data_IF_047417712112
#
_entry.id   IF_047417712112
#
_cell.length_a   1.000
_cell.length_b   1.000
_cell.length_c   1.000
_cell.angle_alpha   90.00
_cell.angle_beta   90.00
_cell.angle_gamma   90.00
#
_symmetry.space_group_name_H-M   'P 1'
#
loop_
_entity.id
_entity.type
_entity.pdbx_description
1 polymer ?
#
# COMPACT_ATOMS: atom_id res chain seq x y z
N UNK A 1 -0.39 -6.98 16.57
CA UNK A 1 -1.60 -5.55 16.88
C UNK A 1 -2.31 -5.97 17.81
N UNK A 2 -2.23 -4.79 18.42
CA UNK A 2 -2.95 -4.25 19.93
C UNK A 2 -3.34 -3.36 19.66
N UNK A 3 -4.58 -3.46 20.17
CA UNK A 3 -6.25 -2.69 20.30
C UNK A 3 -5.88 -1.61 21.56
N UNK A 4 -6.41 0.04 21.27
CA UNK A 4 -6.70 0.66 22.62
C UNK A 4 -8.09 1.15 21.85
N UNK A 5 -9.17 1.26 23.06
CA UNK A 5 -10.17 1.62 22.68
C UNK A 5 -10.33 2.71 23.49
N UNK A 6 -10.86 3.79 22.76
CA UNK A 6 -10.65 5.56 23.69
C UNK A 6 -12.52 5.39 23.46
N UNK A 7 -12.47 6.52 24.44
CA UNK A 7 -14.36 6.90 23.80
C UNK A 7 -15.29 7.06 22.61
N UNK A 8 -14.53 7.33 21.91
CA UNK A 8 -14.99 7.74 19.98
C UNK A 8 -13.97 7.17 18.90
N UNK A 9 -13.11 6.38 19.65
CA UNK A 9 -12.16 5.81 18.61
C UNK A 9 -11.60 4.37 18.86
N UNK A 10 -11.18 3.91 17.96
CA UNK A 10 -9.89 2.76 18.71
C UNK A 10 -8.81 3.20 17.65
N UNK A 11 -7.73 3.21 18.71
CA UNK A 11 -6.30 2.94 18.20
C UNK A 11 -5.44 1.02 17.76
N UNK A 12 -4.87 1.65 16.54
CA UNK A 12 -4.09 -0.14 15.92
C UNK A 12 -2.90 -0.11 16.35
N UNK A 13 -1.98 -0.74 17.14
CA UNK A 13 -0.53 -0.47 17.14
C UNK A 13 0.16 -2.07 16.76
N UNK A 14 1.36 -2.25 16.39
CA UNK A 14 1.91 -3.50 16.35
C UNK A 14 2.04 -3.61 17.36
N UNK A 15 2.31 -4.81 17.80
CA UNK A 15 2.36 -5.55 18.81
C UNK A 15 4.04 -5.41 19.47
N UNK A 16 4.99 -5.53 18.69
CA UNK A 16 6.61 -5.24 18.94
C UNK A 16 6.80 -3.75 18.87
N UNK A 17 6.13 -3.07 18.94
CA UNK A 17 6.54 -1.52 18.99
C UNK A 17 6.72 -0.86 19.95
N UNK A 18 8.11 0.09 20.63
CA UNK A 18 8.77 0.40 21.53
C UNK A 18 8.17 1.94 21.77
N UNK A 19 7.00 2.60 21.47
CA UNK A 19 6.46 3.88 21.17
C UNK A 19 4.87 3.83 21.86
N UNK A 20 4.73 5.01 21.84
CA UNK A 20 2.83 5.34 22.10
C UNK A 20 2.12 5.55 20.69
N UNK A 21 1.46 5.71 20.32
CA UNK A 21 0.50 6.12 19.05
C UNK A 21 -1.05 6.94 19.81
N UNK A 22 -0.79 8.16 19.41
CA UNK A 22 -1.53 9.01 19.86
C UNK A 22 -2.74 9.26 18.86
N UNK A 23 -3.78 10.09 19.37
CA UNK A 23 -4.99 10.40 18.37
C UNK A 23 -4.23 11.07 17.27
N UNK A 24 -3.41 12.23 17.46
CA UNK A 24 -2.94 13.54 17.19
C UNK A 24 -2.09 13.00 16.27
N UNK A 25 -1.08 12.04 15.97
CA UNK A 25 -0.35 11.67 14.70
C UNK A 25 -0.90 11.00 13.74
N UNK A 26 -2.64 10.90 13.84
CA UNK A 26 -2.97 10.68 12.87
C UNK A 26 -3.86 12.17 11.03
N UNK A 27 -3.50 13.26 12.26
CA UNK A 27 -4.07 14.77 11.82
C UNK A 27 -2.66 15.08 11.11
N UNK A 28 -3.04 16.15 9.94
CA UNK A 28 -1.40 16.58 9.58
C UNK A 28 -1.18 17.57 10.42
N UNK A 29 -2.28 18.25 10.65
CA UNK A 29 -1.76 19.69 11.22
C UNK A 29 -0.78 19.19 12.25
N UNK A 30 -1.14 18.13 13.30
CA UNK A 30 -0.02 17.52 14.24
C UNK A 30 1.41 17.52 13.90
N UNK A 31 1.67 17.50 12.74
CA UNK A 31 2.75 17.09 12.14
C UNK A 31 3.23 18.44 11.31
N UNK A 32 2.60 19.35 11.19
CA UNK A 32 3.23 20.52 10.59
C UNK A 32 3.73 21.40 11.87
N UNK A 33 2.58 21.21 12.82
CA UNK A 33 3.12 22.51 14.10
C UNK A 33 4.30 21.81 14.28
N UNK A 34 5.02 20.53 14.41
CA UNK A 34 6.25 19.93 14.78
C UNK A 34 7.06 20.34 13.52
N UNK A 35 7.19 20.77 12.67
CA UNK A 35 7.84 20.42 11.72
C UNK A 35 8.15 19.35 10.90
N UNK A 36 8.15 18.54 10.86
CA UNK A 36 7.44 17.17 10.52
C UNK A 36 7.36 16.61 9.30
N UNK A 37 6.68 17.70 8.70
CA UNK A 37 6.36 17.69 7.03
C UNK A 37 7.06 17.26 5.95
N UNK A 38 7.26 16.12 5.91
CA UNK A 38 8.92 16.19 4.60
C UNK A 38 8.56 15.88 3.65
N UNK A 39 7.04 16.41 2.97
CA UNK A 39 6.47 15.79 1.76
C UNK A 39 5.29 15.35 1.51
N UNK A 40 4.14 15.43 0.50
CA UNK A 40 3.46 15.13 -0.04
C UNK A 40 2.80 14.52 -1.10
N UNK A 41 2.48 13.54 -1.21
CA UNK A 41 1.69 13.11 -2.76
C UNK A 41 0.81 12.98 -3.16
N UNK A 42 -0.46 13.82 -4.03
CA UNK A 42 -1.11 13.90 -4.32
C UNK A 42 -1.64 12.92 -5.31
N UNK A 43 -3.01 12.72 -4.86
CA UNK A 43 -3.75 11.10 -5.53
C UNK A 43 -5.42 11.60 -5.41
N UNK A 44 -5.92 10.63 -5.18
CA UNK A 44 -7.38 10.69 -4.87
C UNK A 44 -7.48 10.90 -3.00
N UNK A 45 -6.72 11.38 -2.10
CA UNK A 45 -6.20 11.68 -0.84
C UNK A 45 -5.08 12.07 -1.00
N UNK A 46 -4.58 12.77 -0.16
CA UNK A 46 -3.00 13.44 -0.16
C UNK A 46 -2.58 12.28 0.74
N UNK A 47 -1.27 11.83 0.48
CA UNK A 47 -0.14 11.10 1.42
C UNK A 47 0.55 11.75 1.99
N UNK A 48 0.73 11.71 3.19
CA UNK A 48 1.81 12.77 4.01
C UNK A 48 2.37 11.57 4.19
N UNK A 49 4.33 12.43 4.03
CA UNK A 49 5.12 12.10 4.29
C UNK A 49 5.90 12.90 5.49
N UNK A 50 5.75 12.54 6.63
CA UNK A 50 6.21 12.53 7.97
C UNK A 50 7.47 11.89 8.36
N UNK A 51 7.92 13.03 9.09
CA UNK A 51 9.49 11.86 10.06
C UNK A 51 9.30 11.76 11.46
N UNK A 52 9.17 10.47 11.67
CA UNK A 52 8.63 9.71 12.73
C UNK A 52 10.17 9.19 13.18
N UNK A 53 10.24 9.65 14.96
CA UNK A 53 11.25 9.02 14.95
C UNK A 53 12.73 9.20 14.28
N UNK A 54 13.75 8.22 13.44
CA UNK A 54 14.77 8.16 12.96
C UNK A 54 13.95 7.61 11.16
N UNK A 55 13.10 7.73 10.84
CA UNK A 55 12.69 7.19 9.82
C UNK A 55 11.66 8.43 9.03
N UNK A 56 11.03 8.13 8.09
CA UNK A 56 9.90 8.61 7.10
C UNK A 56 8.62 7.95 7.23
N UNK A 57 7.63 8.10 7.12
CA UNK A 57 6.72 7.52 7.69
C UNK A 57 5.32 7.77 6.88
N UNK A 58 4.35 7.53 5.97
CA UNK A 58 3.47 7.65 5.33
C UNK A 58 2.09 7.49 6.20
N UNK A 59 1.31 9.27 6.13
CA UNK A 59 0.16 8.87 7.20
C UNK A 59 -0.78 9.00 5.58
N UNK A 60 -1.76 8.23 5.62
CA UNK A 60 -2.89 8.14 4.53
C UNK A 60 -4.39 8.47 5.11
N UNK A 61 -5.30 8.77 4.53
CA UNK A 61 -6.51 9.01 4.92
C UNK A 61 -7.01 8.10 3.98
N UNK A 62 -8.48 7.51 4.76
CA UNK A 62 -9.06 6.34 3.49
C UNK A 62 -10.53 7.27 3.05
N UNK A 63 -10.55 7.20 2.01
CA UNK A 63 -11.26 8.31 0.97
C UNK A 63 -12.33 7.04 0.31
N UNK A 64 -13.50 6.99 -0.26
CA UNK A 64 -14.29 6.31 -1.11
C UNK A 64 -13.83 6.55 -2.99
N UNK A 65 -13.86 5.89 -3.59
CA UNK A 65 -13.95 5.70 -4.80
C UNK A 65 -15.35 6.32 -5.18
N UNK A 66 -15.69 6.04 -6.62
CA UNK A 66 -16.88 6.37 -7.67
C UNK A 66 -17.51 7.28 -6.83
N UNK A 67 -18.78 7.29 -7.41
CA UNK A 67 -19.74 8.30 -7.31
C UNK A 67 -20.77 8.51 -6.17
N UNK A 68 -20.62 7.27 -5.22
CA UNK A 68 -20.61 7.75 -3.77
C UNK A 68 -19.49 8.37 -2.97
N UNK A 69 -18.56 8.32 -3.63
CA UNK A 69 -17.29 9.17 -2.85
C UNK A 69 -17.82 10.40 -3.38
N UNK A 70 -18.86 11.32 -3.71
CA UNK A 70 -18.75 12.40 -4.26
C UNK A 70 -19.83 13.12 -2.76
N UNK A 71 -20.52 12.32 -2.19
CA UNK A 71 -21.36 12.97 -1.13
C UNK A 71 -20.95 12.69 0.11
N UNK A 72 -19.80 10.86 0.00
CA UNK A 72 -20.05 10.83 1.62
C UNK A 72 -18.23 10.67 1.42
N UNK A 73 -17.21 11.12 0.69
CA UNK A 73 -15.94 11.07 0.44
C UNK A 73 -15.18 10.14 1.51
N UNK A 74 -15.60 10.04 2.82
CA UNK A 74 -14.62 9.45 4.03
C UNK A 74 -15.34 8.34 4.70
N UNK A 75 -16.97 8.75 4.99
CA UNK A 75 -17.69 7.63 6.04
C UNK A 75 -17.91 6.43 5.30
N UNK A 76 -17.48 5.50 6.41
CA UNK A 76 -18.01 4.14 6.23
C UNK A 76 -18.84 3.71 7.08
N UNK A 77 -20.00 2.62 6.70
CA UNK A 77 -21.06 2.13 7.57
C UNK A 77 -20.37 1.14 8.65
N UNK A 78 -19.73 1.38 10.13
CA UNK A 78 -19.44 0.80 11.34
C UNK A 78 -20.43 -0.10 11.31
N UNK A 79 -19.97 -1.40 11.55
CA UNK A 79 -20.83 -2.87 11.71
C UNK A 79 -19.85 -3.21 13.27
N UNK A 80 -18.53 -3.62 12.97
CA UNK A 80 -17.57 -3.86 14.10
C UNK A 80 -16.14 -3.41 13.84
N UNK A 81 -15.36 -4.03 14.74
CA UNK A 81 -13.86 -3.05 14.22
C UNK A 81 -13.16 -3.77 12.99
N UNK A 82 -13.33 -5.46 13.04
CA UNK A 82 -12.75 -6.15 12.14
C UNK A 82 -13.20 -6.19 10.55
N UNK A 83 -14.37 -5.65 10.79
CA UNK A 83 -14.86 -5.30 9.09
C UNK A 83 -14.25 -3.58 8.50
N UNK A 84 -13.95 -2.98 9.47
CA UNK A 84 -13.12 -1.70 8.82
C UNK A 84 -12.07 -2.15 8.21
N UNK A 85 -11.95 -1.01 7.02
CA UNK A 85 -10.49 -1.29 5.98
C UNK A 85 -9.41 -1.34 6.24
N UNK A 86 -9.50 -0.36 7.34
CA UNK A 86 -7.94 0.10 7.73
C UNK A 86 -7.54 -1.39 8.85
N UNK A 87 -8.55 -1.77 9.46
CA UNK A 87 -8.31 -2.99 10.41
C UNK A 87 -7.74 -4.32 9.55
N UNK A 88 -8.65 -4.30 8.68
CA UNK A 88 -7.80 -5.43 7.92
C UNK A 88 -6.91 -5.03 7.23
N UNK A 89 -6.66 -4.11 6.58
CA UNK A 89 -4.93 -3.82 5.97
C UNK A 89 -4.06 -3.68 6.92
N UNK A 90 -4.29 -3.32 7.60
CA UNK A 90 -3.28 -3.48 9.02
C UNK A 90 -2.92 -4.73 9.85
N UNK A 91 -3.63 -5.58 9.88
CA UNK A 91 -3.81 -6.87 10.05
C UNK A 91 -3.16 -7.58 8.95
N UNK A 92 -3.50 -7.29 7.70
CA UNK A 92 -2.67 -7.76 6.45
C UNK A 92 -0.89 -7.67 6.13
N UNK A 93 -0.99 -6.04 6.93
CA UNK A 93 0.60 -6.07 6.64
C UNK A 93 1.37 -7.06 7.82
N UNK A 94 1.01 -6.50 9.29
CA UNK A 94 1.55 -7.39 9.95
C UNK A 94 1.90 -8.85 9.45
N UNK A 95 0.96 -9.71 9.39
CA UNK A 95 0.88 -10.88 8.73
C UNK A 95 1.85 -10.87 7.45
N UNK A 96 1.78 -10.17 6.70
CA UNK A 96 2.65 -10.63 5.35
C UNK A 96 4.48 -10.08 5.43
N UNK A 97 4.26 -9.28 6.45
CA UNK A 97 5.58 -8.82 7.28
C UNK A 97 6.23 -10.31 7.57
N UNK A 98 5.23 -10.66 9.40
CA UNK A 98 6.14 -11.90 9.63
C UNK A 98 6.06 -13.47 8.46
N UNK A 99 5.68 -13.16 7.40
CA UNK A 99 6.03 -14.21 6.57
C UNK A 99 7.48 -13.97 5.81
N UNK A 100 7.99 -12.32 6.13
CA UNK A 100 9.20 -12.17 5.80
C UNK A 100 8.36 -11.09 4.38
N UNK A 101 7.36 -10.57 4.11
CA UNK A 101 6.89 -10.25 2.60
C UNK A 101 7.59 -8.77 2.75
N UNK A 102 8.04 -8.39 1.84
CA UNK A 102 8.92 -6.71 1.36
C UNK A 102 6.83 -5.96 1.40
N UNK A 103 6.58 -5.27 2.46
CA UNK A 103 5.60 -4.76 2.50
C UNK A 103 6.10 -3.31 3.31
N UNK A 104 5.18 -2.21 3.45
CA UNK A 104 5.31 -1.42 4.31
C UNK A 104 5.46 -1.44 5.95
N UNK A 105 6.04 -1.43 6.90
CA UNK A 105 5.56 -1.90 8.33
C UNK A 105 4.29 -0.63 8.38
N UNK A 106 3.40 -1.44 9.02
CA UNK A 106 2.36 -0.53 9.86
C UNK A 106 3.16 0.36 10.93
N UNK A 107 2.70 1.09 11.52
CA UNK A 107 3.23 1.92 12.01
C UNK A 107 1.86 2.39 13.53
N UNK A 108 0.70 2.45 13.01
CA UNK A 108 -0.46 2.95 13.67
C UNK A 108 -1.75 3.05 12.69
N UNK A 109 -2.95 2.95 13.46
CA UNK A 109 -4.15 2.87 13.16
C UNK A 109 -5.25 4.00 13.60
N UNK A 110 -6.14 5.00 12.99
CA UNK A 110 -7.10 5.28 13.48
C UNK A 110 -8.56 4.60 13.02
N UNK A 111 -9.53 4.48 13.88
CA UNK A 111 -10.47 4.45 13.61
C UNK A 111 -11.75 5.22 14.12
N UNK A 112 -12.21 6.61 13.88
CA UNK A 112 -12.61 7.54 14.48
C UNK A 112 -14.65 7.12 14.35
N UNK A 113 -15.30 6.98 15.48
CA UNK A 113 -16.72 6.57 15.33
C UNK A 113 -17.42 8.12 15.46
N UNK A 114 -18.44 7.83 14.50
CA UNK A 114 -19.31 9.00 14.87
C UNK A 114 -21.06 8.69 14.01
N UNK A 115 -22.31 8.49 15.11
CA UNK A 115 -23.19 7.74 14.87
C UNK A 115 -23.17 6.48 13.71
N UNK A 116 -22.61 5.26 14.14
CA UNK A 116 -22.50 4.36 13.38
C UNK A 116 -21.92 4.54 12.07
N UNK A 117 -21.22 5.33 11.70
CA UNK A 117 -20.10 4.95 10.90
C UNK A 117 -19.16 5.29 11.46
N UNK A 118 -17.99 5.53 10.30
CA UNK A 118 -16.38 5.49 10.73
C UNK A 118 -15.20 6.50 9.74
N UNK A 119 -14.62 7.02 9.78
CA UNK A 119 -13.25 7.19 9.35
C UNK A 119 -12.16 6.95 9.51
N UNK A 120 -11.17 6.92 8.91
CA UNK A 120 -9.79 5.81 9.36
C UNK A 120 -8.43 6.31 8.08
N UNK A 121 -7.69 6.52 9.25
CA UNK A 121 -6.04 6.51 9.35
C UNK A 121 -5.31 5.12 8.80
N UNK A 122 -3.85 5.73 8.66
CA UNK A 122 -3.14 4.45 8.69
C UNK A 122 -1.77 5.14 8.52
N UNK A 123 -0.64 4.91 9.68
CA UNK A 123 0.58 5.17 9.39
C UNK A 123 1.53 3.82 9.14
N UNK A 124 1.82 4.14 8.24
CA UNK A 124 2.82 3.18 7.71
C UNK A 124 4.61 3.74 7.66
N UNK A 125 5.20 2.82 7.43
CA UNK A 125 6.82 3.46 7.82
C UNK A 125 6.80 3.15 5.93
N UNK A 126 7.69 4.83 5.41
CA UNK A 126 7.86 4.54 4.46
C UNK A 126 9.01 3.88 3.40
N UNK A 127 8.90 3.27 2.28
CA UNK A 127 9.67 2.54 1.76
C UNK A 127 11.37 3.58 1.64
N UNK A 128 12.39 2.85 2.30
CA UNK A 128 13.20 4.29 1.47
C UNK A 128 13.71 4.64 0.31
N UNK A 129 14.12 5.88 -0.21
CA UNK A 129 14.79 6.07 -1.50
C UNK A 129 13.95 5.30 -2.41
N UNK A 130 12.73 5.37 -2.40
CA UNK A 130 11.69 4.15 -3.39
C UNK A 130 11.29 5.07 -4.33
N UNK A 131 10.80 4.22 -5.77
CA UNK A 131 11.13 4.81 -6.75
C UNK A 131 9.62 3.94 -7.51
N UNK A 132 8.82 4.51 -7.76
CA UNK A 132 7.72 3.31 -8.33
C UNK A 132 8.13 3.04 -9.51
N UNK A 133 7.74 1.48 -10.55
CA UNK A 133 7.75 0.92 -11.43
C UNK A 133 7.27 2.04 -12.53
N UNK A 134 6.70 2.80 -12.74
CA UNK A 134 5.79 3.95 -13.10
C UNK A 134 6.87 4.99 -13.16
N UNK A 135 7.39 5.62 -12.05
CA UNK A 135 8.69 6.75 -12.64
C UNK A 135 9.67 6.20 -13.20
N UNK A 136 10.22 5.59 -12.68
CA UNK A 136 10.84 4.35 -13.58
C UNK A 136 10.70 4.62 -15.26
N UNK A 137 9.77 4.18 -15.65
CA UNK A 137 9.84 3.53 -16.66
C UNK A 137 9.04 5.35 -17.49
N UNK A 138 9.03 6.22 -16.94
CA UNK A 138 8.83 7.87 -17.36
C UNK A 138 10.20 7.93 -17.71
N UNK A 139 11.01 7.50 -17.19
CA UNK A 139 12.90 8.18 -17.53
C UNK A 139 13.69 7.19 -17.91
N UNK A 140 13.41 5.84 -18.08
CA UNK A 140 14.04 4.95 -18.04
C UNK A 140 13.44 3.38 -18.64
N UNK A 141 14.22 2.59 -19.53
CA UNK A 141 13.34 0.95 -19.63
C UNK A 141 13.87 0.36 -17.96
N UNK A 142 13.11 -0.52 -17.83
CA UNK A 142 13.77 -1.90 -16.61
C UNK A 142 14.58 -2.63 -17.25
N UNK A 143 16.13 -2.60 -16.77
CA UNK A 143 16.31 -4.21 -16.62
C UNK A 143 15.81 -5.22 -16.73
N UNK A 144 16.65 -6.41 -17.28
CA UNK A 144 15.92 -8.08 -17.34
C UNK A 144 15.98 -8.27 -15.53
N UNK A 145 16.86 -7.66 -14.66
CA UNK A 145 17.34 -8.24 -13.66
C UNK A 145 15.81 -7.58 -12.63
N UNK A 146 15.75 -6.45 -13.23
CA UNK A 146 15.16 -5.52 -12.40
C UNK A 146 12.99 -6.22 -12.78
N UNK A 147 13.12 -6.62 -14.00
CA UNK A 147 11.74 -7.34 -14.45
C UNK A 147 11.90 -8.42 -13.95
N UNK A 148 12.58 -9.65 -13.64
CA UNK A 148 12.59 -10.78 -12.94
C UNK A 148 12.57 -10.47 -11.59
N UNK A 149 12.87 -9.34 -10.72
CA UNK A 149 12.64 -8.95 -9.62
C UNK A 149 11.71 -8.81 -9.38
N UNK A 150 10.90 -8.43 -10.03
CA UNK A 150 9.44 -7.87 -10.04
C UNK A 150 8.41 -9.21 -10.04
N UNK A 151 8.84 -9.78 -11.25
CA UNK A 151 7.82 -11.50 -11.44
C UNK A 151 7.92 -12.37 -10.35
N UNK A 152 9.42 -12.37 -9.30
CA UNK A 152 9.67 -13.14 -8.20
C UNK A 152 8.86 -12.48 -7.25
N UNK A 153 9.23 -11.39 -6.81
CA UNK A 153 8.32 -11.21 -5.65
C UNK A 153 6.81 -10.75 -5.38
N UNK A 154 6.07 -11.01 -6.55
CA UNK A 154 5.16 -10.92 -7.09
C UNK A 154 4.34 -12.98 -6.65
N UNK A 155 5.17 -13.75 -7.52
CA UNK A 155 4.64 -14.81 -7.33
C UNK A 155 4.94 -15.55 -5.91
N UNK A 156 6.06 -15.24 -5.14
CA UNK A 156 6.07 -14.94 -3.63
C UNK A 156 5.25 -14.47 -2.83
N UNK A 157 3.99 -13.58 -3.17
CA UNK A 157 2.77 -12.91 -2.40
C UNK A 157 1.98 -13.43 -2.70
N UNK A 158 1.80 -14.31 -3.78
CA UNK A 158 0.64 -15.46 -4.49
C UNK A 158 0.63 -16.73 -3.89
N UNK A 159 2.04 -17.22 -3.68
CA UNK A 159 2.77 -18.18 -2.90
C UNK A 159 2.08 -18.29 -1.40
N UNK A 160 1.75 -17.04 -0.69
CA UNK A 160 1.74 -16.60 0.74
C UNK A 160 0.03 -16.71 0.50
N UNK A 161 -0.61 -16.72 -0.84
CA UNK A 161 -1.97 -16.04 -0.77
C UNK A 161 -2.31 -14.95 -0.73
N UNK A 162 -1.12 -13.77 -0.78
CA UNK A 162 -1.90 -12.43 -0.89
C UNK A 162 -2.24 -11.73 -1.93
N UNK A 163 -3.73 -11.92 -2.17
CA UNK A 163 -4.30 -11.23 -2.60
C UNK A 163 -4.40 -9.58 -2.60
N UNK A 164 -3.99 -9.16 -3.69
CA UNK A 164 -4.07 -7.58 -3.93
C UNK A 164 -4.78 -6.87 -4.66
N UNK A 165 -5.95 -6.51 -4.14
CA UNK A 165 -7.07 -5.64 -4.81
C UNK A 165 -6.53 -4.69 -5.65
N UNK A 166 -5.76 -3.92 -6.21
CA UNK A 166 -5.44 -2.98 -6.81
C UNK A 166 -3.76 -3.09 -7.11
N UNK A 167 -3.15 -4.29 -7.78
CA UNK A 167 -2.04 -4.40 -8.62
C UNK A 167 -1.67 -3.93 -9.59
N UNK A 168 -0.45 -2.73 -9.31
CA UNK A 168 -0.73 -1.42 -10.45
C UNK A 168 1.16 -0.91 -10.21
N UNK A 169 1.14 -0.87 -11.79
CA UNK A 169 3.12 -0.25 -11.47
C UNK A 169 2.92 0.84 -10.82
N UNK A 170 2.33 1.05 -10.07
CA UNK A 170 2.29 2.48 -9.12
C UNK A 170 2.49 2.08 -7.64
N UNK A 171 1.98 0.98 -7.46
CA UNK A 171 1.80 0.13 -6.31
C UNK A 171 3.02 -1.20 -6.03
N UNK A 172 3.98 -1.18 -7.09
CA UNK A 172 5.36 -1.58 -7.49
C UNK A 172 6.72 -0.65 -6.77
N UNK A 173 7.33 -0.78 -6.24
CA UNK A 173 8.40 0.03 -5.50
C UNK A 173 9.74 -0.48 -5.86
N UNK A 174 10.65 0.10 -6.07
CA UNK A 174 12.14 -0.22 -5.80
C UNK A 174 12.88 0.90 -4.71
N UNK A 175 13.47 -0.14 -3.96
CA UNK A 175 14.66 0.58 -3.05
C UNK A 175 15.34 1.04 -3.24
N UNK A 176 16.46 1.92 -2.72
CA UNK A 176 18.08 2.12 -2.97
C UNK A 176 18.37 1.04 -3.03
N UNK A 177 18.37 -0.76 -2.77
CA UNK A 177 18.95 -1.32 -3.13
C UNK A 177 18.48 -2.66 -4.14
N UNK A 178 17.81 -2.09 -4.58
CA UNK A 178 16.58 -2.79 -5.72
C UNK A 178 15.89 -3.92 -5.45
N UNK A 179 15.75 -4.02 -4.03
CA UNK A 179 14.81 -4.60 -3.20
C UNK A 179 13.06 -4.39 -3.85
N UNK A 180 12.51 -5.12 -4.35
CA UNK A 180 10.86 -4.73 -4.47
C UNK A 180 9.91 -4.65 -3.46
N UNK A 181 9.56 -3.93 -3.44
CA UNK A 181 7.64 -4.03 -1.94
C UNK A 181 6.63 -3.86 -2.77
N UNK A 182 5.88 -3.89 -2.55
CA UNK A 182 3.91 -3.87 -2.89
C UNK A 182 3.62 -3.11 -1.44
N UNK A 183 2.77 -1.96 -2.22
CA UNK A 183 2.33 -1.19 -1.32
C UNK A 183 1.14 -0.96 -1.39
N UNK A 184 0.28 0.00 -0.56
CA UNK A 184 -1.68 -0.05 -1.00
C UNK A 184 -2.60 -1.25 -0.72
N UNK A 185 -2.25 -2.10 0.08
CA UNK A 185 -2.64 -3.09 0.73
C UNK A 185 -4.78 -3.18 0.58
N UNK A 186 -4.81 -1.65 0.79
CA UNK A 186 -6.08 -1.71 1.02
C UNK A 186 -7.67 -2.39 0.15
N UNK A 187 -8.63 -3.16 0.79
CA UNK A 187 -9.05 -4.59 0.65
C UNK A 187 -8.31 -5.93 0.03
N UNK A 188 -6.76 -5.62 0.16
CA UNK A 188 -6.19 -7.03 0.38
C UNK A 188 -6.56 -7.84 1.18
N UNK A 189 -6.12 -8.91 0.98
CA UNK A 189 -6.83 -10.05 1.94
C UNK A 189 -5.84 -11.86 1.56
N UNK A 190 -5.47 -12.90 2.40
CA UNK A 190 -5.29 -13.79 2.57
C UNK A 190 -6.23 -14.55 2.38
N UNK A 191 -6.10 -15.39 0.88
CA UNK A 191 -6.87 -16.12 -0.30
C UNK A 191 -5.77 -17.56 -0.15
N UNK A 192 -6.90 -18.34 0.05
CA UNK A 192 -6.12 -19.78 -0.76
C UNK A 192 -5.50 -20.15 -1.79
N UNK A 193 -4.35 -19.97 -2.34
CA UNK A 193 -3.78 -19.57 -4.25
C UNK A 193 -4.36 -20.92 -4.93
N UNK A 194 -4.51 -20.10 -5.74
CA UNK A 194 -5.54 -20.07 -6.81
C UNK A 194 -5.37 -19.32 -8.23
N UNK A 195 -5.43 -20.40 -8.72
CA UNK A 195 -4.69 -19.69 -10.32
C UNK A 195 -5.71 -18.83 -10.98
N UNK A 196 -7.37 -18.44 -10.56
CA UNK A 196 -8.07 -18.09 -11.18
C UNK A 196 -7.66 -16.34 -10.71
N UNK A 197 -7.28 -16.11 -9.14
CA UNK A 197 -7.88 -14.70 -8.81
C UNK A 197 -5.84 -14.30 -8.83
N UNK A 198 -5.12 -15.13 -8.98
CA UNK A 198 -4.20 -14.47 -9.29
C UNK A 198 -3.44 -14.33 -10.99
N UNK A 199 -3.88 -15.02 -11.97
CA UNK A 199 -4.00 -14.59 -12.70
C UNK A 199 -4.86 -13.09 -13.32
N UNK A 200 -5.91 -13.05 -12.70
CA UNK A 200 -6.71 -11.62 -12.62
C UNK A 200 -5.53 -10.78 -12.30
N UNK A 201 -4.72 -10.75 -11.14
CA UNK A 201 -4.34 -9.76 -10.12
C UNK A 201 -2.97 -9.80 -11.41
N UNK A 202 -2.19 -10.41 -11.91
CA UNK A 202 -1.64 -10.51 -13.52
C UNK A 202 -1.97 -9.34 -14.62
N UNK A 203 -3.04 -9.92 -14.81
CA UNK A 203 -3.99 -9.06 -16.29
C UNK A 203 -3.87 -7.64 -15.75
N UNK A 204 -4.39 -7.57 -14.56
CA UNK A 204 -4.88 -6.00 -14.21
C UNK A 204 -3.10 -5.21 -14.43
N UNK A 205 -1.80 -6.07 -13.10
CA UNK A 205 -0.74 -5.56 -13.88
C UNK A 205 -0.51 -5.20 -15.18
N UNK A 206 -0.92 -5.56 -16.27
CA UNK A 206 -0.50 -5.78 -17.39
C UNK A 206 -1.40 -4.79 -18.08
N UNK A 207 -2.73 -4.52 -17.50
CA UNK A 207 -3.59 -3.50 -18.14
C UNK A 207 -2.54 -2.02 -17.37
N UNK A 208 -2.58 -1.73 -16.23
CA UNK A 208 -1.97 -0.66 -15.50
C UNK A 208 -0.19 -0.30 -16.21
N UNK A 209 0.33 -1.07 -16.96
CA UNK A 209 1.62 -0.88 -17.76
C UNK A 209 0.75 0.24 -19.45
N UNK A 210 -0.43 -0.89 -19.71
CA UNK A 210 -0.55 -0.53 -20.71
C UNK A 210 -1.53 1.34 -20.96
N UNK A 211 -2.12 1.21 -19.78
CA UNK A 211 -2.86 2.55 -18.75
C UNK A 211 -2.00 3.50 -18.96
N UNK A 212 -0.85 3.22 -18.11
CA UNK A 212 -0.07 4.42 -17.87
C UNK A 212 0.96 4.69 -19.25
N UNK A 213 1.26 4.18 -20.18
CA UNK A 213 1.86 4.11 -21.19
C UNK A 213 1.22 4.96 -22.24
N UNK A 214 -0.24 5.16 -22.03
CA UNK A 214 -1.03 5.74 -22.62
C UNK A 214 -1.21 7.39 -22.07
N UNK A 215 -0.45 7.65 -21.20
CA UNK A 215 -0.81 8.95 -20.55
C UNK A 215 0.90 9.58 -21.00
N UNK A 216 1.55 9.27 -20.69
CA UNK A 216 2.56 9.73 -21.15
C UNK A 216 3.51 9.99 -22.18
N UNK A 217 4.62 11.55 -22.71
CA UNK A 217 4.71 11.40 -23.68
C UNK A 217 5.52 10.47 -24.22
N UNK A 218 6.54 9.70 -23.07
CA UNK A 218 7.62 8.83 -23.49
C UNK A 218 7.65 7.77 -22.16
N UNK A 219 6.94 6.34 -22.16
CA UNK A 219 6.99 5.43 -21.63
C UNK A 219 7.96 3.93 -22.07
N UNK A 220 8.73 3.74 -21.82
CA UNK A 220 9.60 2.96 -21.62
C UNK A 220 9.32 1.10 -21.19
N UNK A 221 8.13 0.94 -21.69
CA UNK A 221 7.88 -0.49 -21.79
C UNK A 221 7.46 -0.75 -23.02
N UNK A 222 7.53 -2.11 -23.31
CA UNK A 222 6.99 -2.58 -24.48
C UNK A 222 6.79 -4.35 -24.11
N UNK A 223 6.27 -5.04 -24.67
CA UNK A 223 5.73 -6.44 -24.44
C UNK A 223 6.85 -7.76 -24.54
N UNK A 224 8.19 -7.58 -25.29
CA UNK A 224 8.93 -8.08 -24.39
C UNK A 224 9.15 -8.19 -23.19
N UNK A 225 9.60 -6.84 -22.75
CA UNK A 225 9.62 -6.60 -21.07
C UNK A 225 8.39 -7.37 -19.97
N UNK A 226 7.20 -7.67 -20.83
CA UNK A 226 6.45 -8.25 -20.27
C UNK A 226 6.73 -9.55 -20.07
N UNK A 227 6.91 -9.96 -21.37
CA UNK A 227 6.92 -11.78 -21.37
C UNK A 227 8.01 -11.82 -20.56
N UNK A 228 9.56 -11.05 -20.69
CA UNK A 228 10.58 -11.39 -19.58
C UNK A 228 10.02 -11.50 -17.64
N UNK A 229 9.08 -10.30 -17.22
CA UNK A 229 8.30 -10.09 -16.32
C UNK A 229 7.54 -11.88 -15.71
N UNK A 230 6.41 -11.94 -16.74
CA UNK A 230 5.85 -12.99 -16.49
C UNK A 230 6.62 -14.76 -16.84
N UNK A 231 7.81 -14.30 -17.24
CA UNK A 231 8.85 -16.57 -17.33
C UNK A 231 9.27 -16.03 -15.93
N UNK A 232 9.85 -14.78 -15.43
CA UNK A 232 10.38 -15.24 -13.93
C UNK A 232 9.30 -15.18 -13.08
N UNK A 233 7.87 -14.62 -13.11
CA UNK A 233 6.97 -15.00 -12.45
C UNK A 233 6.38 -16.79 -12.25
N UNK A 234 6.46 -17.08 -13.65
CA UNK A 234 6.05 -18.40 -13.75
C UNK A 234 7.22 -19.36 -13.56
N UNK A 235 8.30 -18.91 -13.42
CA UNK A 235 9.85 -20.10 -13.10
C UNK A 235 9.76 -19.98 -11.32
N UNK A 236 8.94 -18.60 -10.28
CA UNK A 236 9.11 -18.72 -9.05
C UNK A 236 7.86 -19.54 -8.65
N UNK A 237 7.31 -19.70 -9.16
CA UNK A 237 5.59 -20.25 -8.89
C UNK A 237 5.39 -21.86 -8.76
#
# INVERSE_FOLDING_TARGET
MQIIKQPHSYLLTPSTLDYDVSEEMFDPEYWQKNNAIVGSKEGRATAWFVRFNQSVAVLKHYYRGGLIGKLLSDQYIFTKLENTRVYQEFALLEQLQLQGLPVPTPLGARISLHFGIYRADILTEAVSDATSVCEILQARTLSTNELESIGHTIAQFHQAGAYHDDLNINNILFDADGKVFLIDFDKGKIMQPNLSWQHANMERLQRSFKKEAGKWPTFYFDENQWQVLMQAYRSAR
#
